data_IF_633873816027
#
_entry.id   IF_633873816027
#
_cell.length_a   1.000
_cell.length_b   1.000
_cell.length_c   1.000
_cell.angle_alpha   90.00
_cell.angle_beta   90.00
_cell.angle_gamma   90.00
#
_symmetry.space_group_name_H-M   'P 1'
#
loop_
_entity.id
_entity.type
_entity.pdbx_description
1 polymer ?
#
# COMPACT_ATOMS: atom_id res chain seq x y z
N UNK A 1 -7.54 20.38 -0.23
CA UNK A 1 -7.38 22.12 -0.27
C UNK A 1 -8.14 22.24 -1.24
N UNK A 2 -8.65 22.23 -2.40
CA UNK A 2 -9.69 22.95 -3.32
C UNK A 2 -11.17 22.90 -2.72
N UNK A 3 -11.73 21.69 -1.66
CA UNK A 3 -12.82 21.70 -1.32
C UNK A 3 -12.62 22.76 -0.03
N UNK A 4 -12.14 23.28 0.15
CA UNK A 4 -11.85 24.00 1.25
C UNK A 4 -11.20 25.15 0.88
N UNK A 5 -11.55 25.70 -0.88
CA UNK A 5 -10.81 26.81 -0.85
C UNK A 5 -9.47 27.96 -0.84
N UNK A 6 -8.62 26.81 -0.34
CA UNK A 6 -6.97 26.87 0.25
C UNK A 6 -6.62 26.76 -1.03
N UNK A 7 -5.31 27.60 -1.62
CA UNK A 7 -4.41 26.95 -3.10
C UNK A 7 -3.56 26.04 -2.07
N UNK A 8 -3.04 25.44 -3.30
CA UNK A 8 -2.27 24.72 -3.00
C UNK A 8 -1.52 23.79 -3.72
N UNK A 9 0.17 23.37 -4.18
CA UNK A 9 0.89 22.60 -4.61
C UNK A 9 1.02 21.32 -4.18
N UNK A 10 0.72 20.42 -4.86
CA UNK A 10 1.36 19.10 -4.88
C UNK A 10 2.36 18.99 -5.39
N UNK A 11 3.28 18.07 -4.40
CA UNK A 11 4.99 17.39 -5.14
C UNK A 11 4.37 15.97 -5.02
N UNK A 12 4.87 15.18 -6.14
CA UNK A 12 4.70 13.68 -6.64
C UNK A 12 6.32 13.11 -6.00
N UNK A 13 5.88 12.33 -4.40
CA UNK A 13 7.41 12.29 -4.16
C UNK A 13 7.88 11.57 -5.10
N UNK A 14 7.82 10.79 -6.13
CA UNK A 14 8.29 10.00 -7.32
C UNK A 14 9.21 10.77 -8.27
N UNK A 15 8.37 11.91 -8.90
CA UNK A 15 8.92 13.12 -9.58
C UNK A 15 10.45 14.02 -8.54
N UNK A 16 10.19 13.39 -7.37
CA UNK A 16 11.36 14.44 -6.35
C UNK A 16 12.65 12.97 -6.45
N UNK A 17 12.65 12.59 -6.58
CA UNK A 17 13.33 11.19 -6.89
C UNK A 17 12.88 10.08 -5.68
N UNK A 18 12.32 10.03 -5.11
CA UNK A 18 11.75 9.33 -4.00
C UNK A 18 11.09 7.83 -4.77
N UNK A 19 12.22 6.54 -4.72
CA UNK A 19 11.52 5.85 -5.47
C UNK A 19 10.69 5.08 -4.58
N UNK A 20 9.45 4.20 -5.49
CA UNK A 20 8.72 3.78 -5.09
C UNK A 20 8.78 2.50 -3.70
N UNK A 21 7.84 2.74 -3.02
CA UNK A 21 8.06 2.07 -1.91
C UNK A 21 6.72 1.60 -1.69
N UNK A 22 6.51 0.39 -0.22
CA UNK A 22 4.96 0.11 -0.26
C UNK A 22 4.66 0.70 1.55
N UNK A 23 4.03 1.74 1.05
CA UNK A 23 3.91 2.46 2.26
C UNK A 23 3.03 2.27 3.50
N UNK A 24 2.01 1.05 2.88
CA UNK A 24 0.69 0.59 3.92
C UNK A 24 1.10 -0.97 3.65
N UNK A 25 1.70 -1.39 4.76
CA UNK A 25 1.88 -2.74 5.16
C UNK A 25 1.24 -3.58 6.06
N UNK A 26 1.26 -5.36 6.28
CA UNK A 26 0.78 -5.46 7.07
C UNK A 26 1.83 -6.48 7.96
N UNK A 27 2.03 -5.93 9.32
CA UNK A 27 2.88 -6.63 10.25
C UNK A 27 2.12 -8.05 11.05
N UNK A 28 3.12 -8.60 11.24
CA UNK A 28 2.81 -9.93 12.18
C UNK A 28 4.20 -10.40 13.20
N UNK A 29 3.93 -10.54 13.86
CA UNK A 29 4.82 -11.04 15.29
C UNK A 29 5.07 -12.99 14.65
N UNK A 30 6.21 -12.88 14.20
CA UNK A 30 6.92 -14.15 13.23
C UNK A 30 6.73 -15.23 14.38
N UNK A 31 6.91 -15.31 15.84
CA UNK A 31 6.75 -16.40 17.02
C UNK A 31 5.44 -16.62 17.15
N UNK A 32 4.47 -15.94 16.97
CA UNK A 32 3.12 -16.02 17.10
C UNK A 32 2.18 -15.98 15.76
N UNK A 33 2.83 -15.71 14.76
CA UNK A 33 1.56 -16.08 13.51
C UNK A 33 1.17 -17.50 13.00
N UNK A 34 0.31 -17.56 13.02
CA UNK A 34 -0.76 -18.88 11.62
C UNK A 34 -0.35 -18.47 11.01
N UNK A 35 0.89 -18.79 9.93
CA UNK A 35 1.25 -18.42 8.39
C UNK A 35 -0.16 -19.28 7.57
N UNK A 36 -0.90 -20.29 7.96
CA UNK A 36 -1.64 -20.59 7.06
C UNK A 36 -2.90 -19.20 7.05
N UNK A 37 -3.59 -18.94 8.11
CA UNK A 37 -4.19 -17.86 8.46
C UNK A 37 -3.90 -16.40 7.57
N UNK A 38 -2.25 -16.28 7.92
CA UNK A 38 -2.39 -14.97 7.54
C UNK A 38 -1.60 -14.94 5.61
N UNK A 39 -1.86 -16.26 4.97
CA UNK A 39 -1.59 -16.73 3.56
C UNK A 39 -3.03 -16.44 3.18
N UNK A 40 -4.16 -17.13 3.97
CA UNK A 40 -5.74 -17.02 3.46
C UNK A 40 -5.91 -15.55 3.45
N UNK A 41 -5.29 -14.53 4.77
CA UNK A 41 -5.99 -13.56 4.60
C UNK A 41 -5.59 -12.49 3.54
N UNK A 42 -3.94 -13.09 3.04
CA UNK A 42 -3.20 -11.78 1.84
C UNK A 42 -4.19 -12.25 0.82
N UNK A 43 -4.67 -13.85 0.34
CA UNK A 43 -5.23 -14.22 -1.01
C UNK A 43 -6.83 -13.86 -0.95
N UNK A 44 -7.35 -13.13 -0.04
CA UNK A 44 -8.68 -12.87 0.55
C UNK A 44 -8.47 -10.98 0.06
N UNK A 45 -7.35 -10.98 0.51
CA UNK A 45 -7.12 -9.11 0.20
C UNK A 45 -7.14 -8.69 -1.28
N UNK A 46 -5.48 -9.83 -2.33
CA UNK A 46 -5.61 -10.06 -3.06
C UNK A 46 -6.93 -10.01 -3.95
N UNK A 47 -7.81 -11.25 -3.72
CA UNK A 47 -9.23 -11.22 -4.57
C UNK A 47 -10.04 -9.71 -4.21
N UNK A 48 -9.78 -9.14 -3.14
CA UNK A 48 -10.70 -7.83 -3.33
C UNK A 48 -9.90 -6.46 -3.98
N UNK A 49 -8.36 -6.79 -4.06
CA UNK A 49 -8.28 -5.48 -4.33
C UNK A 49 -8.21 -6.20 -6.27
N UNK A 50 -8.36 -7.04 -6.95
CA UNK A 50 -8.83 -7.48 -8.07
C UNK A 50 -10.43 -7.21 -8.13
N UNK A 51 -10.97 -7.14 -7.44
CA UNK A 51 -12.60 -6.96 -7.63
C UNK A 51 -12.59 -5.18 -7.23
N UNK A 52 -11.77 -4.45 -6.41
CA UNK A 52 -11.91 -3.23 -7.07
C UNK A 52 -11.47 -2.24 -8.08
N UNK A 53 -10.46 -2.93 -8.87
CA UNK A 53 -9.49 -2.23 -9.69
C UNK A 53 -10.62 -2.58 -10.80
N UNK A 54 -11.35 -3.47 -10.76
CA UNK A 54 -12.28 -4.28 -12.01
C UNK A 54 -13.80 -3.39 -11.92
N UNK A 55 -13.79 -3.15 -11.00
CA UNK A 55 -15.40 -3.04 -10.18
C UNK A 55 -15.40 -1.54 -9.14
N UNK A 56 -14.41 -0.72 -9.76
CA UNK A 56 -14.11 0.91 -9.06
C UNK A 56 -15.37 1.27 -8.44
N UNK A 57 -16.68 1.76 -9.53
CA UNK A 57 -18.05 2.22 -8.85
C UNK A 57 -18.72 1.69 -7.58
N UNK A 58 -18.64 0.16 -8.13
CA UNK A 58 -19.42 -0.86 -6.78
C UNK A 58 -18.81 -0.83 -5.61
N UNK A 59 -17.46 -0.67 -5.45
CA UNK A 59 -16.37 -0.82 -4.69
C UNK A 59 -16.70 0.48 -3.75
N UNK A 60 -17.13 1.35 -4.68
CA UNK A 60 -17.03 2.85 -3.96
C UNK A 60 -18.22 2.58 -3.42
N UNK A 61 -19.45 2.30 -3.42
CA UNK A 61 -20.81 2.70 -2.94
C UNK A 61 -21.03 1.61 -1.97
N UNK A 62 -19.86 0.48 -1.94
CA UNK A 62 -19.55 -0.35 -0.99
C UNK A 62 -18.83 -0.04 0.38
N UNK A 63 -17.34 0.60 -0.13
CA UNK A 63 -17.07 1.32 0.90
C UNK A 63 -17.28 2.68 1.50
N UNK A 64 -18.28 3.40 0.94
CA UNK A 64 -18.54 4.53 1.49
C UNK A 64 -19.89 4.24 2.47
N UNK A 65 -20.53 3.18 2.16
CA UNK A 65 -21.91 2.34 3.05
C UNK A 65 -21.12 1.63 4.38
N UNK A 66 -19.95 1.72 4.38
CA UNK A 66 -19.36 1.35 5.81
C UNK A 66 -19.83 2.09 7.17
N UNK A 67 -19.50 3.23 6.46
CA UNK A 67 -19.74 4.67 7.79
C UNK A 67 -20.12 5.96 7.21
N UNK A 68 -20.65 6.76 8.04
CA UNK A 68 -21.34 7.70 7.31
C UNK A 68 -20.56 9.04 7.06
N UNK A 69 -19.52 8.65 7.42
CA UNK A 69 -18.50 10.19 7.53
C UNK A 69 -17.73 9.68 6.45
N UNK A 70 -17.79 8.44 5.60
CA UNK A 70 -17.38 8.36 4.19
C UNK A 70 -17.76 8.73 3.10
N UNK A 71 -19.15 9.22 3.18
CA UNK A 71 -19.54 9.67 1.81
C UNK A 71 -19.78 10.95 1.92
N UNK A 72 -18.49 11.69 1.35
CA UNK A 72 -18.11 12.72 1.08
C UNK A 72 -17.40 13.52 -0.02
N UNK A 73 -17.23 14.47 -0.45
CA UNK A 73 -16.61 14.69 -1.58
C UNK A 73 -15.25 14.94 -1.45
N UNK A 74 -14.41 14.87 -0.43
CA UNK A 74 -12.89 14.31 -0.19
C UNK A 74 -12.79 13.28 -0.35
N UNK A 75 -13.70 12.40 0.58
CA UNK A 75 -13.28 10.55 0.71
C UNK A 75 -13.39 10.61 -1.43
N UNK A 76 -14.78 10.80 -1.33
CA UNK A 76 -14.73 10.22 -3.45
C UNK A 76 -13.19 10.45 -4.43
N UNK A 77 -12.90 11.82 -3.39
CA UNK A 77 -11.43 12.01 -4.25
C UNK A 77 -10.45 11.57 -4.43
N UNK A 78 -10.54 11.18 -3.04
CA UNK A 78 -9.13 10.14 -2.73
C UNK A 78 -9.30 8.79 -3.01
N UNK A 79 -10.56 8.47 -2.60
CA UNK A 79 -11.13 7.11 -3.55
C UNK A 79 -10.28 6.95 -5.26
N UNK A 80 -10.53 7.94 -5.99
CA UNK A 80 -10.25 7.68 -7.61
C UNK A 80 -8.64 7.52 -7.71
N UNK A 81 -7.75 8.57 -6.54
CA UNK A 81 -7.06 9.22 -6.23
C UNK A 81 -5.76 7.61 -5.82
N UNK A 82 -6.38 6.56 -5.09
CA UNK A 82 -6.18 5.75 -4.53
C UNK A 82 -6.04 4.66 -5.02
N UNK A 83 -7.02 4.53 -6.41
CA UNK A 83 -7.01 2.93 -7.38
C UNK A 83 -5.51 2.93 -8.01
N UNK A 84 -5.21 3.44 -8.83
CA UNK A 84 -4.14 3.43 -9.82
C UNK A 84 -3.14 3.22 -8.37
N UNK A 85 -2.91 3.00 -7.17
CA UNK A 85 -1.83 2.47 -6.43
C UNK A 85 -2.05 1.52 -5.55
N UNK A 86 -3.13 0.80 -5.90
CA UNK A 86 -3.12 -0.30 -5.21
C UNK A 86 -2.30 -1.27 -5.33
N UNK A 87 -1.65 -1.87 -5.14
CA UNK A 87 -0.70 -3.28 -4.90
C UNK A 87 -1.76 -4.59 -5.64
N UNK A 88 -1.41 -4.70 -7.24
CA UNK A 88 -2.44 -5.87 -7.89
C UNK A 88 -2.15 -7.32 -7.39
N UNK A 89 -1.20 -7.19 -7.17
CA UNK A 89 -0.68 -9.00 -6.19
C UNK A 89 -0.48 -8.46 -4.10
N UNK A 90 -1.05 -7.87 -3.47
CA UNK A 90 -0.74 -7.46 -2.41
C UNK A 90 0.43 -8.51 -1.35
N UNK A 91 -0.49 -9.74 -2.07
CA UNK A 91 0.71 -11.16 -1.30
C UNK A 91 2.01 -11.30 -1.67
N UNK A 92 2.39 -10.95 -3.13
CA UNK A 92 3.76 -10.79 -3.48
C UNK A 92 4.97 -9.63 -2.58
N UNK A 93 5.94 -10.37 -2.22
CA UNK A 93 6.76 -9.51 -2.07
C UNK A 93 7.60 -9.13 -3.11
N UNK A 94 7.93 -7.90 -3.46
CA UNK A 94 8.88 -7.30 -4.51
C UNK A 94 10.06 -6.67 -3.72
N UNK A 95 11.12 -7.90 -3.81
CA UNK A 95 12.28 -7.61 -3.01
C UNK A 95 13.11 -6.68 -3.40
N UNK A 96 13.30 -6.42 -4.97
CA UNK A 96 13.63 -5.40 -5.85
C UNK A 96 13.36 -3.66 -5.76
N UNK A 97 11.97 -3.93 -4.85
CA UNK A 97 11.41 -2.45 -4.50
C UNK A 97 12.15 -2.27 -3.16
N UNK A 98 12.49 -2.91 -1.86
CA UNK A 98 13.11 -3.15 -0.38
C UNK A 98 14.45 -2.49 -0.85
N UNK A 99 15.08 -3.28 -1.43
CA UNK A 99 16.63 -3.28 -1.94
C UNK A 99 16.61 -1.81 -2.50
N UNK A 100 16.29 -1.19 -3.52
CA UNK A 100 16.06 -0.05 -3.81
C UNK A 100 15.81 1.07 -3.16
N UNK A 101 14.74 1.35 -1.74
CA UNK A 101 14.22 1.83 -1.14
C UNK A 101 14.89 1.84 -0.18
N UNK A 102 15.65 0.81 0.35
CA UNK A 102 16.96 0.79 1.22
C UNK A 102 18.31 1.77 1.30
N UNK A 103 18.44 1.53 -0.27
CA UNK A 103 19.65 1.95 -0.69
C UNK A 103 19.50 3.61 -0.80
N UNK A 104 18.07 3.79 -1.08
CA UNK A 104 18.07 5.39 -1.00
C UNK A 104 18.07 5.94 0.85
N UNK A 105 17.33 5.16 1.26
CA UNK A 105 17.45 5.69 2.34
C UNK A 105 19.03 5.59 3.22
N UNK A 106 20.10 4.63 3.06
CA UNK A 106 21.04 4.97 3.20
C UNK A 106 21.92 6.39 2.51
N UNK A 107 21.84 6.22 0.98
CA UNK A 107 22.48 7.44 0.40
C UNK A 107 21.86 8.35 1.17
N UNK A 108 20.59 8.54 1.72
CA UNK A 108 19.90 9.91 2.46
C UNK A 108 20.70 10.31 3.91
N UNK A 109 21.39 9.28 4.21
CA UNK A 109 21.80 9.30 5.86
C UNK A 109 21.34 8.46 6.54
N UNK A 110 19.78 8.15 6.20
CA UNK A 110 18.87 7.68 7.24
C UNK A 110 18.66 6.48 7.82
N UNK A 111 19.88 5.61 7.34
CA UNK A 111 20.12 4.12 7.70
C UNK A 111 21.76 4.43 7.49
N UNK A 112 22.52 3.59 8.14
CA UNK A 112 23.82 2.88 8.66
C UNK A 112 23.94 1.62 7.78
N UNK A 113 23.16 1.34 8.25
CA UNK A 113 23.45 -0.40 7.56
C UNK A 113 22.01 -1.36 7.02
N UNK A 114 21.95 -1.29 5.95
CA UNK A 114 21.57 -2.32 5.08
C UNK A 114 21.37 -3.92 5.44
N UNK A 115 19.89 -4.37 5.43
CA UNK A 115 19.62 -5.38 5.99
C UNK A 115 19.31 -6.36 5.04
N UNK A 116 19.09 -7.61 4.90
CA UNK A 116 18.94 -8.86 3.95
C UNK A 116 17.39 -8.54 3.86
N UNK A 117 16.83 -8.25 2.32
CA UNK A 117 14.93 -8.15 2.74
C UNK A 117 14.63 -9.49 3.36
N UNK A 118 15.17 -10.40 3.25
CA UNK A 118 14.56 -11.53 3.83
C UNK A 118 14.28 -12.04 5.94
N UNK A 119 15.35 -10.08 6.33
CA UNK A 119 14.81 -10.41 7.41
C UNK A 119 14.06 -8.86 7.54
N UNK A 120 13.26 -8.21 6.95
CA UNK A 120 12.56 -7.48 6.97
C UNK A 120 11.05 -7.69 6.57
N UNK A 121 11.04 -8.79 5.41
CA UNK A 121 9.44 -9.32 5.03
C UNK A 121 10.16 -10.56 4.68
N UNK A 122 8.44 -11.45 4.67
CA UNK A 122 8.26 -12.62 4.63
C UNK A 122 7.75 -13.31 3.28
N UNK A 123 7.81 -13.56 2.18
CA UNK A 123 7.00 -14.17 1.19
C UNK A 123 6.43 -15.44 1.78
N UNK A 124 4.99 -15.26 1.63
CA UNK A 124 4.21 -16.18 2.06
C UNK A 124 3.76 -17.07 1.34
N UNK A 125 3.68 -16.58 -0.70
CA UNK A 125 3.21 -17.12 -1.59
C UNK A 125 4.28 -17.99 -2.15
N UNK A 126 5.75 -17.51 -2.29
CA UNK A 126 6.70 -18.72 -2.38
C UNK A 126 6.97 -20.12 -2.28
N UNK A 127 5.69 -20.85 -1.60
CA UNK A 127 6.18 -21.84 -0.63
C UNK A 127 5.10 -23.15 -1.47
#
# INVERSE_FOLDING_TARGET
>A
MDIEGVPGRCFYLEEEGLPAYDELIYVANPDRMNRDIVRRFLQATELATQFIVNHPQESWEIFKGTAKELDDELNARAWKDTLPRFALRPEALDEGRYSRFESFLREAGLLEDIRPVSKLAIDLGAQ
#
